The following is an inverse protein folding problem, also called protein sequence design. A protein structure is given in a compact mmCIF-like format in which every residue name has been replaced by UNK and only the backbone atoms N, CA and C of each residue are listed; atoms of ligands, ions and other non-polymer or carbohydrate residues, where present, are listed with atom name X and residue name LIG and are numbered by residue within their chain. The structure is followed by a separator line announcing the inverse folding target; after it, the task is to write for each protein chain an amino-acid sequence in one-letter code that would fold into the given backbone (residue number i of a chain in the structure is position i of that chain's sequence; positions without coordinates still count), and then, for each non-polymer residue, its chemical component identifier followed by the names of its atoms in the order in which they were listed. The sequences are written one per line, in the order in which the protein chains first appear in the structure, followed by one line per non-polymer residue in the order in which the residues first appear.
data_IF_213458188275
#
_entry.id   IF_213458188275
#
_cell.length_a   1.000
_cell.length_b   1.000
_cell.length_c   1.000
_cell.angle_alpha   90.00
_cell.angle_beta   90.00
_cell.angle_gamma   90.00
#
_symmetry.space_group_name_H-M   'P 1'
#
loop_
_entity.id
_entity.type
_entity.pdbx_description
1 polymer ?
#
# COMPACT_ATOMS: atom_id res chain seq x y z
N UNK A 1 15.98 -0.94 15.23
CA UNK A 1 14.92 -0.66 15.93
C UNK A 1 14.01 -1.92 15.84
N UNK A 2 13.65 -3.12 16.26
CA UNK A 2 12.79 -4.25 16.06
C UNK A 2 11.47 -4.09 15.52
N UNK A 3 10.83 -5.24 14.91
CA UNK A 3 9.40 -5.21 14.77
C UNK A 3 8.45 -4.61 15.88
N UNK A 4 8.96 -5.81 16.87
CA UNK A 4 7.76 -5.69 17.54
C UNK A 4 7.83 -4.68 18.87
N UNK A 5 8.87 -3.99 18.81
CA UNK A 5 9.13 -2.90 19.42
C UNK A 5 8.13 -1.74 18.59
N UNK A 6 8.19 -1.81 17.03
CA UNK A 6 7.41 -0.43 16.01
C UNK A 6 5.59 -0.90 16.70
N UNK A 7 5.70 -2.22 16.60
CA UNK A 7 3.74 -2.61 16.75
C UNK A 7 3.55 -2.21 18.06
N UNK A 8 4.40 -2.13 18.91
CA UNK A 8 4.36 -1.91 20.62
C UNK A 8 3.94 -0.54 21.04
N UNK A 9 5.10 0.41 20.55
CA UNK A 9 5.34 1.60 20.62
C UNK A 9 4.41 2.64 19.62
N UNK A 10 3.84 2.04 18.79
CA UNK A 10 3.11 2.86 17.50
C UNK A 10 1.14 2.33 18.18
N UNK A 11 1.18 1.58 18.66
CA UNK A 11 -0.09 0.73 18.86
C UNK A 11 -0.56 -0.03 17.66
N UNK A 12 -0.25 -0.74 16.98
CA UNK A 12 -0.73 -0.83 15.79
C UNK A 12 -1.32 -1.91 16.19
N UNK A 13 -2.53 -1.98 15.35
CA UNK A 13 -3.71 -3.14 14.74
C UNK A 13 -3.64 -4.02 13.64
N UNK A 14 -4.06 -5.14 13.41
CA UNK A 14 -3.95 -5.65 12.16
C UNK A 14 -4.96 -4.68 11.44
N UNK A 15 -5.23 -4.48 9.86
CA UNK A 15 -5.84 -3.72 9.14
C UNK A 15 -6.97 -4.75 8.62
N UNK A 16 -7.78 -3.94 8.71
CA UNK A 16 -9.16 -5.17 8.18
C UNK A 16 -9.06 -4.79 6.81
N UNK A 17 -9.30 -6.07 5.90
CA UNK A 17 -9.54 -6.41 4.44
C UNK A 17 -8.55 -6.58 3.87
N UNK A 18 -7.21 -5.81 4.31
CA UNK A 18 -6.60 -5.57 3.34
C UNK A 18 -4.86 -6.30 3.40
N UNK A 19 -4.52 -6.27 4.69
CA UNK A 19 -3.46 -7.26 5.08
C UNK A 19 -2.32 -5.80 6.10
N UNK A 20 -1.68 -6.50 7.02
CA UNK A 20 -0.54 -5.29 7.48
C UNK A 20 -1.18 -5.10 8.75
N UNK A 21 -0.24 -3.88 9.45
CA UNK A 21 -0.69 -3.49 10.66
C UNK A 21 -0.44 -2.15 10.88
N UNK A 22 -1.67 -1.22 11.37
CA UNK A 22 -2.10 0.29 11.11
C UNK A 22 -2.14 0.45 12.24
N UNK A 23 -2.21 2.00 12.56
CA UNK A 23 -2.80 2.81 13.11
C UNK A 23 -3.20 4.00 12.60
N UNK A 24 -4.46 4.70 12.82
CA UNK A 24 -5.00 5.94 12.24
C UNK A 24 -4.83 6.99 13.20
N UNK A 25 -3.92 8.06 13.06
CA UNK A 25 -3.38 9.46 13.19
C UNK A 25 -3.82 10.41 13.46
N UNK A 26 -4.11 10.93 12.30
CA UNK A 26 -5.31 11.57 12.21
C UNK A 26 -6.53 11.69 11.14
N UNK A 27 -7.85 12.13 11.48
CA UNK A 27 -8.61 11.98 10.89
C UNK A 27 -9.27 13.35 11.07
N UNK A 28 -9.69 14.34 9.93
CA UNK A 28 -10.60 15.54 9.79
C UNK A 28 -11.59 14.76 8.95
N UNK A 29 -12.11 16.61 8.31
CA UNK A 29 -13.11 16.47 7.28
C UNK A 29 -12.34 16.63 5.95
N UNK A 30 -10.99 16.85 5.69
CA UNK A 30 -10.66 16.91 4.95
C UNK A 30 -9.28 15.62 4.09
N UNK A 31 -8.83 14.95 5.43
CA UNK A 31 -8.02 13.98 5.03
C UNK A 31 -7.61 12.85 6.01
N UNK A 32 -6.94 12.08 6.07
CA UNK A 32 -6.37 10.69 7.27
C UNK A 32 -5.15 10.72 6.80
N UNK A 33 -4.89 10.25 7.79
CA UNK A 33 -3.31 9.69 8.04
C UNK A 33 -2.91 8.62 8.87
N UNK A 34 -2.00 7.15 8.31
CA UNK A 34 -1.72 6.03 9.26
C UNK A 34 -0.67 5.98 9.37
N UNK A 35 0.27 5.66 10.99
CA UNK A 35 1.06 4.28 10.45
C UNK A 35 0.70 3.19 10.21
N UNK A 36 1.74 2.77 8.60
CA UNK A 36 1.44 0.94 8.47
C UNK A 36 2.69 0.24 8.53
N UNK A 37 2.47 -1.19 8.81
CA UNK A 37 3.42 -1.65 8.39
C UNK A 37 3.43 -2.94 8.07
N UNK A 38 4.31 -3.00 7.48
CA UNK A 38 4.10 -4.31 5.89
C UNK A 38 4.94 -5.88 6.35
N UNK A 39 4.68 -6.30 6.08
CA UNK A 39 5.48 -7.37 6.68
C UNK A 39 5.35 -8.79 5.04
N UNK A 40 6.46 -9.59 5.08
CA UNK A 40 6.29 -10.82 3.72
C UNK A 40 4.99 -11.56 3.91
N UNK A 41 4.39 -11.95 4.83
CA UNK A 41 3.17 -12.40 5.29
C UNK A 41 2.03 -11.78 5.33
N UNK A 42 2.31 -10.66 5.32
CA UNK A 42 1.17 -9.81 5.62
C UNK A 42 1.25 -8.54 4.26
N UNK A 43 1.19 -9.14 2.93
CA UNK A 43 1.22 -7.84 2.21
C UNK A 43 -0.09 -6.71 1.97
N UNK A 44 -0.57 -6.46 1.33
CA UNK A 44 -1.51 -5.68 1.12
C UNK A 44 -2.22 -5.70 -0.23
N UNK A 45 -3.35 -6.51 0.49
CA UNK A 45 -4.34 -6.83 -0.93
C UNK A 45 -4.68 -5.68 -2.18
N UNK A 46 -4.73 -5.93 -3.53
CA UNK A 46 -5.08 -4.86 -4.34
C UNK A 46 -6.30 -4.36 -4.37
N UNK A 47 -6.32 -3.13 -3.97
CA UNK A 47 -7.27 -2.55 -3.92
C UNK A 47 -7.64 -1.29 -4.11
N UNK A 48 -8.57 -0.49 -4.48
CA UNK A 48 -8.86 0.82 -5.56
C UNK A 48 -9.80 1.57 -4.36
N UNK A 49 -8.70 3.09 -3.99
CA UNK A 49 -9.80 4.16 -3.68
C UNK A 49 -9.57 4.70 -4.35
N UNK A 50 -10.94 6.01 -4.28
CA UNK A 50 -11.50 7.45 -5.46
C UNK A 50 -10.36 8.48 -5.26
N UNK A 51 -9.66 8.83 -3.92
CA UNK A 51 -9.21 9.71 -4.19
C UNK A 51 -7.53 9.19 -3.83
N UNK A 52 -6.34 10.58 -3.83
CA UNK A 52 -5.08 9.69 -4.22
C UNK A 52 -4.81 9.71 -2.74
N UNK A 53 -3.93 8.91 -2.09
CA UNK A 53 -2.78 8.17 -1.41
C UNK A 53 -1.41 8.55 -1.71
N UNK A 54 -0.94 9.34 -0.91
CA UNK A 54 0.74 8.98 -1.02
C UNK A 54 1.46 7.99 0.00
N UNK A 55 2.44 7.65 -0.06
CA UNK A 55 2.67 6.78 0.80
C UNK A 55 3.79 7.45 1.11
N UNK A 56 4.49 6.87 2.50
CA UNK A 56 5.65 7.78 2.95
C UNK A 56 7.02 6.56 3.47
N UNK A 57 8.17 6.62 3.77
CA UNK A 57 8.98 6.07 3.76
C UNK A 57 9.40 6.21 5.51
N UNK A 58 9.34 5.92 6.60
CA UNK A 58 9.54 5.90 7.80
C UNK A 58 11.03 5.14 8.14
N UNK A 59 10.87 3.78 8.59
CA UNK A 59 11.78 2.80 8.55
C UNK A 59 11.82 1.31 7.97
N UNK A 60 12.79 0.48 8.27
CA UNK A 60 12.90 -0.74 7.85
C UNK A 60 13.66 -0.97 6.57
N UNK A 61 13.16 -2.12 6.00
CA UNK A 61 12.97 -2.48 4.40
C UNK A 61 12.42 -1.14 3.58
N UNK A 62 12.83 -0.83 2.13
CA UNK A 62 12.26 -0.91 1.20
C UNK A 62 10.95 -1.19 1.02
N UNK A 63 9.89 -0.44 0.33
CA UNK A 63 8.62 -1.42 0.01
C UNK A 63 8.16 -0.68 -1.50
N UNK A 64 7.67 -2.45 -1.73
CA UNK A 64 7.32 -2.17 -3.31
C UNK A 64 6.01 -1.51 -3.93
N UNK A 65 5.63 -0.69 -4.30
CA UNK A 65 4.58 -0.16 -4.39
C UNK A 65 4.19 -0.65 -5.80
N UNK A 66 2.99 -1.63 -5.75
CA UNK A 66 2.09 -1.88 -7.18
C UNK A 66 0.93 -1.27 -7.43
N UNK A 67 0.92 -0.60 -8.81
CA UNK A 67 0.12 0.05 -9.35
C UNK A 67 -0.26 -0.05 -10.82
N UNK A 68 -1.15 -0.49 -11.04
CA UNK A 68 -2.16 -0.82 -12.02
C UNK A 68 -2.51 0.44 -12.46
N UNK A 69 -2.50 1.18 -13.95
CA UNK A 69 -2.79 2.66 -13.99
C UNK A 69 -4.31 2.13 -14.57
N UNK A 70 -4.51 3.24 -14.51
CA UNK A 70 -6.36 3.48 -15.39
C UNK A 70 -6.36 2.90 -17.07
N UNK A 71 -5.57 2.75 -18.12
CA UNK A 71 -5.67 2.06 -19.09
C UNK A 71 -4.92 0.52 -18.82
N UNK A 72 -5.54 -0.30 -19.40
CA UNK A 72 -5.24 -2.00 -19.94
C UNK A 72 -3.68 -1.73 -19.80
N UNK A 73 -3.09 -2.55 -19.46
CA UNK A 73 -1.75 -3.06 -19.81
C UNK A 73 -0.36 -1.79 -18.76
N UNK A 74 -1.40 -0.33 -18.31
CA UNK A 74 -0.19 0.31 -17.46
C UNK A 74 0.00 -0.18 -16.16
N UNK A 75 1.16 -0.66 -15.81
CA UNK A 75 1.82 -1.02 -14.37
C UNK A 75 2.55 -0.27 -13.98
N UNK A 76 3.13 0.04 -13.01
CA UNK A 76 4.13 0.55 -12.35
C UNK A 76 4.59 0.05 -10.91
N UNK A 77 5.48 -0.22 -10.49
CA UNK A 77 6.24 -0.41 -9.29
C UNK A 77 7.47 0.06 -8.65
N UNK A 78 7.13 1.05 -8.55
CA UNK A 78 7.86 2.24 -7.36
C UNK A 78 8.40 1.53 -6.34
N UNK A 79 9.57 2.22 -6.04
CA UNK A 79 10.46 1.57 -4.48
C UNK A 79 10.38 2.49 -3.67
N UNK A 80 9.21 2.60 -2.43
CA UNK A 80 9.07 3.63 -1.68
C UNK A 80 10.58 3.18 -0.20
N UNK A 81 11.67 3.85 -0.36
CA UNK A 81 12.41 4.20 0.01
C UNK A 81 13.56 5.14 0.41
N UNK A 82 15.01 4.89 0.70
CA UNK A 82 15.83 6.17 1.01
C UNK A 82 16.94 5.95 -0.22
N UNK A 83 16.99 4.91 -0.51
CA UNK A 83 18.07 4.63 -1.50
C UNK A 83 18.04 5.54 -3.01
N UNK A 84 18.04 6.65 -2.34
CA UNK A 84 17.88 7.83 -3.68
C UNK A 84 18.90 7.69 -5.08
N UNK A 85 19.95 7.01 -5.00
CA UNK A 85 20.63 6.32 -6.08
C UNK A 85 20.50 5.26 -6.63
N UNK A 86 19.81 4.65 -5.64
CA UNK A 86 19.27 2.94 -6.42
C UNK A 86 17.59 3.37 -7.00
N UNK A 87 17.38 4.73 -7.05
CA UNK A 87 16.02 4.84 -7.64
C UNK A 87 14.71 5.29 -6.48
N UNK A 88 15.22 4.74 -5.58
CA UNK A 88 13.71 4.79 -4.24
C UNK A 88 13.81 5.93 -4.27
N UNK A 89 12.44 6.17 -3.81
CA UNK A 89 11.71 7.64 -3.52
C UNK A 89 11.12 7.58 -1.92
N UNK A 90 11.36 8.44 -0.95
CA UNK A 90 10.79 8.73 -0.14
C UNK A 90 9.62 8.61 0.41
N UNK A 91 9.05 9.07 -0.40
CA UNK A 91 7.44 9.71 -1.13
C UNK A 91 6.93 8.71 -2.48
N UNK A 92 5.91 7.91 -2.47
CA UNK A 92 5.03 7.93 -3.74
C UNK A 92 3.81 8.05 -4.16
N UNK A 93 3.23 9.03 -4.55
CA UNK A 93 2.20 9.42 -4.88
C UNK A 93 1.12 8.45 -5.42
N UNK A 94 0.03 7.98 -5.32
CA UNK A 94 -0.75 6.89 -6.20
C UNK A 94 -2.09 7.98 -6.35
N UNK A 95 -2.62 7.70 -7.65
CA UNK A 95 -3.71 8.68 -8.23
C UNK A 95 -4.83 7.35 -7.57
N UNK A 96 -5.82 8.69 -7.35
CA UNK A 96 -7.40 8.01 -6.90
C UNK A 96 -8.24 6.88 -8.39
N UNK A 97 -8.92 5.91 -7.85
CA UNK A 97 -8.81 4.93 -9.48
C UNK A 97 -7.91 4.39 -9.36
N UNK A 98 -6.63 4.34 -9.38
CA UNK A 98 -5.78 3.32 -9.73
C UNK A 98 -5.95 1.84 -8.93
N UNK A 99 -5.81 0.72 -9.24
CA UNK A 99 -5.38 -0.51 -8.14
C UNK A 99 -4.21 -0.34 -7.82
N UNK A 100 -4.12 -0.49 -6.17
CA UNK A 100 -2.89 -0.72 -5.82
C UNK A 100 -2.62 -1.33 -4.62
N UNK A 101 -1.30 -1.90 -4.99
CA UNK A 101 -0.81 -3.22 -3.40
C UNK A 101 0.55 -2.11 -3.19
N UNK A 102 0.82 -3.45 -1.80
CA UNK A 102 2.00 -2.41 -1.20
C UNK A 102 2.76 -3.95 -0.52
N UNK A 103 3.95 -4.50 -0.68
CA UNK A 103 5.01 -5.15 0.12
C UNK A 103 6.19 -4.81 0.57
N UNK A 104 6.55 -5.18 1.91
CA UNK A 104 8.17 -5.15 2.12
C UNK A 104 9.07 -5.81 1.09
N UNK A 105 10.19 -5.05 0.68
CA UNK A 105 11.17 -6.11 0.41
C UNK A 105 12.08 -6.98 0.94
N UNK A 106 11.92 -6.88 2.88
CA UNK A 106 12.82 -7.04 3.45
C UNK A 106 11.78 -7.65 4.89
N UNK A 107 12.45 -7.83 6.08
CA UNK A 107 11.60 -8.35 7.24
C UNK A 107 10.20 -7.77 7.62
N UNK A 108 10.20 -6.43 7.24
CA UNK A 108 9.29 -5.58 7.56
C UNK A 108 9.85 -4.25 7.09
N UNK A 109 8.70 -3.71 6.33
CA UNK A 109 8.78 -1.72 6.23
C UNK A 109 7.73 -1.09 7.46
N UNK A 110 7.97 -0.31 7.62
CA UNK A 110 7.09 1.11 8.77
C UNK A 110 7.08 2.18 7.60
N UNK A 111 6.01 2.26 7.02
CA UNK A 111 5.16 3.58 6.33
C UNK A 111 3.78 4.58 6.57
N UNK A 112 3.76 5.38 6.19
CA UNK A 112 2.58 6.14 6.49
C UNK A 112 1.82 6.68 5.19
N UNK A 113 0.66 6.48 5.24
CA UNK A 113 -0.43 7.16 4.27
C UNK A 113 -1.09 8.19 4.62
N UNK A 114 -1.10 9.27 3.51
CA UNK A 114 -1.79 10.30 3.66
C UNK A 114 -3.57 10.51 2.49
N UNK A 115 -4.11 10.45 3.22
CA UNK A 115 -5.29 10.48 1.76
C UNK A 115 -6.15 11.72 1.98
N UNK A 116 -6.22 12.54 1.15
CA UNK A 116 -7.15 13.59 0.43
C UNK A 116 -7.83 13.65 -0.61
N UNK A 117 -9.13 13.60 -0.83
CA UNK A 117 -10.27 13.40 0.64
C UNK A 117 -10.02 12.31 1.54
N UNK A 118 -10.11 12.19 2.64
CA UNK A 118 -9.42 11.17 3.64
C UNK A 118 -10.62 9.56 3.51
N UNK A 119 -9.53 8.72 4.17
CA UNK A 119 -10.42 7.17 3.19
C UNK A 119 -11.28 6.97 4.46
N UNK A 120 -12.22 6.41 3.57
CA UNK A 120 -13.67 5.96 4.24
C UNK A 120 -13.87 4.37 3.37
N UNK A 121 -14.58 3.59 4.32
CA UNK A 121 -14.38 2.09 3.88
C UNK A 121 -15.60 1.98 3.28
N UNK A 122 -17.19 2.49 3.02
CA UNK A 122 -17.57 2.65 1.64
C UNK A 122 -17.16 2.71 0.37
N UNK A 123 -16.17 3.72 0.45
CA UNK A 123 -15.48 3.96 -0.74
C UNK A 123 -14.08 3.00 -1.26
N UNK A 124 -13.60 2.00 -0.50
CA UNK A 124 -12.97 1.00 -0.80
C UNK A 124 -13.18 -0.53 -1.35
N UNK A 125 -12.38 -0.34 -2.67
CA UNK A 125 -13.02 -1.83 -3.14
C UNK A 125 -11.69 -2.49 -3.43
N UNK A 126 -12.00 -3.63 -3.21
CA UNK A 126 -11.20 -4.76 -3.24
C UNK A 126 -11.50 -5.26 -4.62
N UNK A 127 -10.28 -5.91 -5.42
CA UNK A 127 -9.63 -6.26 -6.51
C UNK A 127 -10.72 -7.60 -6.99
N UNK A 128 -10.67 -8.46 -7.96
CA UNK A 128 -11.50 -9.62 -8.03
C UNK A 128 -10.29 -9.63 -9.33
N UNK A 129 -9.37 -11.29 -9.30
CA UNK A 129 -8.34 -11.45 -9.88
C UNK A 129 -9.01 -11.82 -11.39
N UNK A 130 -9.96 -12.00 -12.03
CA UNK A 130 -10.50 -12.59 -13.17
C UNK A 130 -10.48 -10.77 -13.65
N UNK A 131 -10.94 -9.80 -12.88
CA UNK A 131 -11.37 -8.43 -13.79
C UNK A 131 -9.89 -8.15 -14.04
N UNK A 132 -8.84 -8.27 -13.24
CA UNK A 132 -7.67 -7.67 -13.55
C UNK A 132 -6.71 -8.03 -14.03
N UNK A 133 -6.79 -10.05 -14.21
CA UNK A 133 -5.70 -10.54 -15.28
C UNK A 133 -6.52 -10.59 -16.90
N UNK A 134 -7.50 -9.48 -17.16
CA UNK A 134 -8.16 -9.41 -18.37
C UNK A 134 -7.48 -7.83 -19.02
N UNK A 135 -7.08 -7.20 -17.81
CA UNK A 135 -7.03 -5.65 -18.26
C UNK A 135 -5.32 -5.74 -18.45
N UNK A 136 -4.63 -6.52 -17.03
CA UNK A 136 -3.36 -6.09 -16.85
C UNK A 136 -3.21 -8.11 -16.63
N UNK A 137 -2.84 -8.70 -17.84
CA UNK A 137 -2.26 -10.04 -17.89
C UNK A 137 -0.92 -10.24 -17.66
N UNK A 138 0.13 -8.97 -17.93
CA UNK A 138 1.31 -9.45 -17.38
C UNK A 138 1.79 -8.96 -16.13
N UNK A 139 0.57 -9.12 -15.41
CA UNK A 139 0.58 -8.50 -14.30
C UNK A 139 0.55 -9.43 -13.28
N UNK A 140 0.23 -10.93 -13.91
CA UNK A 140 -0.55 -12.34 -13.45
C UNK A 140 0.05 -12.18 -12.02
N UNK A 141 1.32 -12.65 -11.59
CA UNK A 141 2.19 -12.80 -10.13
C UNK A 141 1.40 -11.86 -9.02
N UNK A 142 1.77 -10.78 -9.75
CA UNK A 142 1.11 -9.59 -8.55
C UNK A 142 -0.56 -9.60 -8.38
N UNK A 143 -0.79 -9.89 -9.14
CA UNK A 143 -2.47 -10.15 -9.29
C UNK A 143 -2.84 -11.58 -8.43
N UNK A 144 -2.20 -12.63 -8.48
CA UNK A 144 -2.21 -13.37 -7.72
C UNK A 144 -1.76 -13.90 -6.44
N UNK A 145 -0.79 -13.11 -5.96
CA UNK A 145 0.09 -12.33 -4.28
C UNK A 145 -1.19 -11.61 -3.86
N UNK A 146 -1.69 -10.95 -4.56
CA UNK A 146 -2.62 -9.66 -3.93
C UNK A 146 -3.76 -9.83 -3.85
N UNK A 147 -4.44 -10.76 -4.19
CA UNK A 147 -5.59 -11.04 -4.20
C UNK A 147 -6.20 -12.15 -3.32
N UNK A 148 -7.39 -12.25 -2.56
CA UNK A 148 -7.75 -13.35 -1.76
C UNK A 148 -8.02 -14.70 -2.77
N UNK A 149 -7.01 -16.09 -2.61
CA UNK A 149 -7.50 -17.28 -3.18
C UNK A 149 -9.27 -17.46 -3.63
#
# INVERSE_FOLDING_TARGET
MDRETVIRELRLVPLPKEGGMYRRKFKDENSTSIYFLLEPDSPTMLHRLPGPEIFHFYAGAPARIHILGPEPGEARQPVLGIGLEEGERPQIFVPGGTWQAAETTGAWSLVGTTMAPGFEWDRFELARPERLLRNWPEQQEVIERHTPA
#
